data_IF_011634438492
#
_entry.id   IF_011634438492
#
_cell.length_a   1.000
_cell.length_b   1.000
_cell.length_c   1.000
_cell.angle_alpha   90.00
_cell.angle_beta   90.00
_cell.angle_gamma   90.00
#
_symmetry.space_group_name_H-M   'P 1'
#
loop_
_entity.id
_entity.type
_entity.pdbx_description
1 polymer ?
#
# COMPACT_ATOMS: atom_id res chain seq x y z
N UNK A 1 -33.54 -55.12 -14.79
CA UNK A 1 -33.84 -53.58 -15.46
C UNK A 1 -33.46 -52.76 -14.67
N UNK A 2 -33.61 -52.78 -13.22
CA UNK A 2 -32.99 -51.66 -12.14
C UNK A 2 -31.56 -51.16 -12.15
N UNK A 3 -30.79 -52.00 -12.17
CA UNK A 3 -29.07 -51.35 -12.04
C UNK A 3 -28.55 -50.80 -13.51
N UNK A 4 -29.49 -50.76 -14.48
CA UNK A 4 -28.53 -50.20 -15.51
C UNK A 4 -29.29 -48.08 -15.42
N UNK A 5 -30.37 -48.13 -14.77
CA UNK A 5 -31.14 -46.78 -14.67
C UNK A 5 -30.11 -45.93 -13.61
N UNK A 6 -29.29 -46.41 -12.55
CA UNK A 6 -28.47 -45.67 -11.39
C UNK A 6 -27.19 -45.20 -11.93
N UNK A 7 -26.68 -45.87 -13.16
CA UNK A 7 -25.57 -45.48 -13.84
C UNK A 7 -25.92 -44.02 -14.89
N UNK A 8 -27.02 -43.85 -15.22
CA UNK A 8 -27.30 -43.10 -16.12
C UNK A 8 -27.59 -41.74 -15.37
N UNK A 9 -27.81 -41.42 -14.03
CA UNK A 9 -27.89 -40.37 -13.35
C UNK A 9 -26.67 -39.92 -13.25
N UNK A 10 -25.52 -40.24 -12.38
CA UNK A 10 -24.29 -40.36 -11.72
C UNK A 10 -23.26 -39.68 -12.85
N UNK A 11 -23.96 -39.28 -13.79
CA UNK A 11 -22.99 -38.30 -14.93
C UNK A 11 -23.56 -36.98 -15.21
N UNK A 12 -24.67 -36.54 -14.74
CA UNK A 12 -24.73 -35.76 -14.79
C UNK A 12 -24.14 -34.26 -13.73
N UNK A 13 -23.19 -34.45 -13.04
CA UNK A 13 -22.51 -33.78 -12.18
C UNK A 13 -21.09 -32.95 -12.17
N UNK A 14 -20.99 -32.91 -13.70
CA UNK A 14 -19.93 -32.20 -13.96
C UNK A 14 -19.94 -30.77 -15.05
N UNK A 15 -20.95 -30.22 -14.10
CA UNK A 15 -21.18 -28.83 -14.12
C UNK A 15 -19.81 -28.27 -13.76
N UNK A 16 -19.29 -28.01 -14.12
CA UNK A 16 -17.71 -27.11 -14.24
C UNK A 16 -18.48 -26.02 -14.14
N UNK A 17 -17.77 -25.35 -12.79
CA UNK A 17 -17.52 -23.69 -12.50
C UNK A 17 -16.70 -23.21 -13.72
N UNK A 18 -17.66 -22.47 -14.98
CA UNK A 18 -17.07 -21.86 -15.73
C UNK A 18 -16.84 -20.66 -15.31
N UNK A 19 -15.70 -20.09 -14.36
CA UNK A 19 -15.01 -18.98 -14.20
C UNK A 19 -14.75 -18.13 -16.07
N UNK A 20 -15.40 -16.69 -15.86
CA UNK A 20 -14.88 -16.29 -17.24
C UNK A 20 -13.79 -15.61 -17.26
N UNK A 21 -12.54 -16.22 -18.21
CA UNK A 21 -11.72 -15.64 -18.33
C UNK A 21 -11.45 -14.76 -17.85
N UNK A 22 -10.17 -14.17 -16.95
CA UNK A 22 -9.50 -13.01 -16.85
C UNK A 22 -9.29 -12.01 -17.76
N UNK A 23 -9.92 -11.11 -18.24
CA UNK A 23 -9.58 -10.15 -19.56
C UNK A 23 -7.81 -9.69 -19.49
N UNK A 24 -7.47 -10.09 -20.84
CA UNK A 24 -5.60 -9.64 -20.37
C UNK A 24 -5.37 -8.67 -20.61
N UNK A 25 -5.94 -7.27 -20.50
CA UNK A 25 -5.87 -5.89 -20.68
C UNK A 25 -6.03 -5.79 -18.38
N UNK A 26 -6.40 -6.84 -18.07
CA UNK A 26 -6.01 -6.37 -16.07
C UNK A 26 -5.32 -7.01 -15.98
N UNK A 27 -4.95 -8.35 -16.74
CA UNK A 27 -3.69 -8.57 -16.29
C UNK A 27 -2.26 -8.11 -16.91
N UNK A 28 -2.54 -7.50 -17.99
CA UNK A 28 -1.77 -6.58 -17.89
C UNK A 28 -1.13 -5.53 -17.25
N UNK A 29 -2.20 -4.81 -16.72
CA UNK A 29 -2.18 -3.59 -16.08
C UNK A 29 -1.60 -4.29 -14.57
N UNK A 30 -2.21 -4.81 -13.95
CA UNK A 30 -1.96 -5.34 -12.62
C UNK A 30 -0.12 -5.94 -12.90
N UNK A 31 0.02 -6.55 -13.84
CA UNK A 31 1.54 -7.06 -14.00
C UNK A 31 2.69 -5.92 -13.46
N UNK A 32 1.83 -4.65 -14.33
CA UNK A 32 2.60 -3.63 -14.61
C UNK A 32 2.61 -2.61 -13.26
N UNK A 33 1.50 -2.56 -13.00
CA UNK A 33 1.59 -1.83 -11.31
C UNK A 33 2.09 -2.52 -10.13
N UNK A 34 2.03 -4.28 -10.52
CA UNK A 34 3.63 -4.72 -9.36
C UNK A 34 5.02 -4.68 -9.93
N UNK A 35 5.47 -3.83 -11.01
CA UNK A 35 6.64 -3.76 -11.71
C UNK A 35 6.95 -2.04 -10.89
N UNK A 36 5.86 -1.22 -10.97
CA UNK A 36 6.05 0.40 -10.77
C UNK A 36 6.43 0.02 -8.96
N UNK A 37 5.35 -0.31 -8.12
CA UNK A 37 5.69 -0.63 -6.76
C UNK A 37 6.57 -0.97 -6.59
N UNK A 38 7.44 -1.82 -7.13
CA UNK A 38 8.76 -2.85 -7.13
C UNK A 38 9.54 -1.69 -7.37
N UNK A 39 9.70 -1.03 -8.27
CA UNK A 39 11.12 -0.09 -9.04
C UNK A 39 10.51 0.99 -8.06
N UNK A 40 9.66 1.68 -7.89
CA UNK A 40 9.19 2.51 -7.40
C UNK A 40 9.76 2.17 -5.51
N UNK A 41 9.90 1.30 -4.90
CA UNK A 41 10.54 1.51 -2.73
C UNK A 41 11.98 0.66 -3.45
N UNK A 42 12.22 0.66 -4.36
CA UNK A 42 13.82 -0.04 -4.70
C UNK A 42 14.46 1.39 -4.72
N UNK A 43 14.14 2.02 -5.68
CA UNK A 43 14.74 3.24 -5.95
C UNK A 43 15.96 3.45 -6.91
N UNK A 44 15.66 2.30 -8.16
CA UNK A 44 16.42 2.45 -9.60
C UNK A 44 16.26 3.70 -10.01
N UNK A 45 16.47 3.71 -11.30
CA UNK A 45 16.25 5.05 -12.33
C UNK A 45 14.70 5.40 -12.13
N UNK A 46 13.96 6.63 -12.05
CA UNK A 46 12.61 7.15 -11.70
C UNK A 46 11.80 6.86 -12.90
N UNK A 47 13.03 6.94 -14.21
CA UNK A 47 11.66 6.65 -15.82
C UNK A 47 11.48 4.95 -15.99
N UNK A 48 12.07 4.61 -15.04
CA UNK A 48 11.79 3.06 -15.21
C UNK A 48 10.49 2.32 -14.44
N UNK A 49 10.31 3.09 -12.97
CA UNK A 49 8.48 2.98 -12.39
C UNK A 49 7.75 3.92 -13.40
N UNK A 50 8.48 4.69 -13.67
CA UNK A 50 6.97 5.70 -14.51
C UNK A 50 6.97 5.32 -15.40
N UNK A 51 7.73 4.21 -16.78
CA UNK A 51 7.06 3.81 -17.90
C UNK A 51 5.91 2.31 -17.71
N UNK A 52 6.42 1.81 -16.54
CA UNK A 52 5.39 0.75 -15.89
C UNK A 52 3.95 1.25 -15.61
N UNK A 53 3.91 2.30 -14.87
CA UNK A 53 2.89 3.20 -13.94
C UNK A 53 1.80 3.60 -15.47
N UNK A 54 2.88 4.32 -16.30
CA UNK A 54 1.99 4.80 -17.74
C UNK A 54 1.59 3.73 -18.43
N UNK A 55 2.26 2.57 -18.84
CA UNK A 55 1.67 1.23 -19.43
C UNK A 55 0.66 0.62 -18.65
N UNK A 56 0.34 0.58 -17.18
CA UNK A 56 -0.87 0.18 -16.15
C UNK A 56 -1.86 1.27 -16.78
N UNK A 57 -1.74 2.83 -16.95
CA UNK A 57 -2.77 3.45 -16.86
C UNK A 57 -3.51 3.31 -18.77
N UNK A 58 -2.58 3.03 -19.54
CA UNK A 58 -3.20 2.67 -20.89
C UNK A 58 -3.86 1.08 -21.42
N UNK A 59 -3.45 0.30 -20.38
CA UNK A 59 -4.48 -0.90 -20.43
C UNK A 59 -5.57 -0.48 -19.80
N UNK A 60 -5.49 -0.24 -18.35
CA UNK A 60 -7.13 0.35 -17.82
C UNK A 60 -7.77 1.02 -18.59
N UNK A 61 -7.24 2.04 -19.39
CA UNK A 61 -7.63 3.38 -19.88
C UNK A 61 -8.39 2.45 -21.55
N UNK A 62 -8.47 1.34 -21.54
CA UNK A 62 -8.67 0.71 -22.80
C UNK A 62 -10.13 0.03 -22.17
N UNK A 63 -10.78 -0.23 -21.01
CA UNK A 63 -12.14 -0.46 -20.91
C UNK A 63 -13.13 0.70 -20.22
N UNK A 64 -12.71 1.83 -20.06
CA UNK A 64 -13.14 3.28 -19.59
C UNK A 64 -13.75 3.23 -17.91
N UNK A 65 -12.86 2.21 -17.26
CA UNK A 65 -13.20 1.72 -15.84
C UNK A 65 -12.51 3.03 -15.24
N UNK A 66 -12.89 4.01 -14.48
CA UNK A 66 -12.57 5.58 -13.95
C UNK A 66 -12.66 4.82 -12.82
N UNK A 67 -13.45 4.17 -11.91
CA UNK A 67 -12.87 3.72 -10.84
C UNK A 67 -11.79 2.89 -10.81
N UNK A 68 -11.30 1.71 -11.61
CA UNK A 68 -10.30 1.28 -11.67
C UNK A 68 -9.08 2.27 -12.13
N UNK A 69 -9.42 3.24 -12.77
CA UNK A 69 -8.40 4.45 -12.94
C UNK A 69 -7.84 5.12 -11.67
N UNK A 70 -9.10 5.49 -11.26
CA UNK A 70 -8.64 5.86 -9.60
C UNK A 70 -7.91 5.10 -8.84
N UNK A 71 -8.38 3.39 -8.77
CA UNK A 71 -6.83 3.04 -7.89
C UNK A 71 -5.97 3.08 -8.02
N UNK A 72 -5.66 2.81 -9.38
CA UNK A 72 -4.34 3.22 -10.15
C UNK A 72 -3.42 4.53 -9.16
N UNK A 73 -3.68 5.38 -9.45
CA UNK A 73 -3.80 6.43 -8.70
C UNK A 73 -3.59 6.71 -7.41
N UNK A 74 -4.23 5.93 -6.20
CA UNK A 74 -4.26 6.05 -5.39
C UNK A 74 -3.36 4.78 -5.03
N UNK A 75 -2.70 4.24 -5.99
CA UNK A 75 -1.58 3.20 -5.54
C UNK A 75 -0.54 3.73 -5.19
N UNK A 76 -0.16 4.63 -6.20
CA UNK A 76 0.94 5.90 -6.65
C UNK A 76 0.67 6.78 -5.15
N UNK A 77 -0.63 7.11 -4.80
CA UNK A 77 -0.18 8.29 -3.21
C UNK A 77 -0.30 7.42 -2.19
N UNK A 78 -0.31 6.00 -2.23
CA UNK A 78 0.10 5.00 -1.33
C UNK A 78 1.40 4.55 -1.36
N UNK A 79 1.86 4.56 -2.07
CA UNK A 79 3.59 4.11 -2.03
C UNK A 79 4.34 5.52 -1.96
N UNK A 80 3.51 7.02 -2.24
CA UNK A 80 4.35 8.14 -1.40
C UNK A 80 4.29 8.55 -0.43
N UNK A 81 2.74 7.93 0.48
CA UNK A 81 2.94 8.12 1.74
C UNK A 81 3.85 6.48 2.76
N UNK A 82 4.16 5.76 1.72
CA UNK A 82 5.04 4.64 2.52
C UNK A 82 6.93 4.83 2.16
N UNK A 83 6.71 6.25 1.51
CA UNK A 83 7.93 6.63 1.31
C UNK A 83 8.49 8.08 1.97
N UNK A 84 7.48 7.96 2.73
CA UNK A 84 6.92 9.56 3.36
C UNK A 84 7.50 10.42 2.61
N UNK A 85 6.97 10.55 0.86
CA UNK A 85 7.27 11.58 -0.14
C UNK A 85 5.99 12.63 0.05
N UNK A 86 5.73 13.74 -0.38
CA UNK A 86 4.96 14.37 -0.84
C UNK A 86 3.72 13.82 -1.96
N UNK A 87 2.43 13.61 -1.33
CA UNK A 87 1.88 13.30 -1.81
C UNK A 87 0.96 14.21 -2.96
N UNK A 88 0.96 13.20 -4.18
CA UNK A 88 0.42 13.99 -5.74
C UNK A 88 -0.75 13.86 -5.78
N UNK A 89 -1.99 14.46 -5.76
CA UNK A 89 -3.51 14.34 -5.92
C UNK A 89 -4.10 14.67 -7.15
N UNK A 90 -3.48 15.41 -7.80
CA UNK A 90 -4.20 16.05 -9.14
C UNK A 90 -4.74 15.56 -9.81
N UNK A 91 -4.33 14.09 -10.08
CA UNK A 91 -5.04 13.08 -11.41
C UNK A 91 -5.53 12.08 -10.24
N UNK A 92 -5.48 11.52 -9.35
CA UNK A 92 -6.78 11.15 -8.46
C UNK A 92 -7.99 12.12 -8.46
N UNK A 93 -7.41 13.88 -8.15
CA UNK A 93 -8.82 14.76 -8.15
C UNK A 93 -9.55 15.02 -9.42
N UNK A 94 -8.84 15.07 -10.60
CA UNK A 94 -9.74 14.91 -11.65
C UNK A 94 -10.83 13.94 -11.80
N UNK A 95 -10.39 12.66 -11.55
CA UNK A 95 -11.24 11.25 -11.81
C UNK A 95 -12.06 11.07 -10.84
N UNK A 96 -11.76 11.91 -9.26
CA UNK A 96 -12.96 11.36 -8.45
C UNK A 96 -14.14 12.49 -8.58
N UNK A 97 -13.73 13.75 -9.80
CA UNK A 97 -14.62 14.80 -9.87
C UNK A 97 -15.66 14.43 -11.22
N UNK A 98 -14.64 13.43 -11.95
CA UNK A 98 -15.77 12.61 -13.07
C UNK A 98 -16.37 11.29 -12.61
N UNK A 99 -16.05 11.13 -11.80
CA UNK A 99 -16.32 9.81 -11.50
C UNK A 99 -16.37 9.48 -9.84
N UNK A 100 -17.62 8.72 -9.24
CA UNK A 100 -18.10 8.98 -8.03
C UNK A 100 -17.97 7.07 -7.73
N UNK A 101 -16.59 7.03 -7.09
CA UNK A 101 -16.40 5.38 -6.42
C UNK A 101 -16.22 5.44 -5.05
N UNK A 102 -16.81 5.11 -4.02
CA UNK A 102 -17.16 5.01 -2.79
C UNK A 102 -15.92 4.64 -2.16
N UNK A 103 -15.52 3.52 -2.46
CA UNK A 103 -14.11 3.12 -1.82
C UNK A 103 -13.32 3.67 -2.06
N UNK A 104 -12.99 4.12 -3.31
CA UNK A 104 -11.60 4.94 -3.50
C UNK A 104 -11.30 6.06 -2.71
N UNK A 105 -12.63 7.01 -2.75
CA UNK A 105 -12.80 7.95 -1.98
C UNK A 105 -12.30 8.15 -0.67
N UNK A 106 -13.12 6.58 -0.34
CA UNK A 106 -12.88 6.06 1.74
C UNK A 106 -11.04 6.28 1.67
N UNK A 107 -10.94 5.48 0.66
CA UNK A 107 -9.26 4.95 0.93
C UNK A 107 -8.19 6.18 0.81
N UNK A 108 -9.10 7.50 -0.28
CA UNK A 108 -8.22 8.57 -0.43
C UNK A 108 -8.38 9.33 0.80
N UNK A 109 -9.24 9.38 2.10
CA UNK A 109 -9.20 9.85 2.60
C UNK A 109 -8.51 9.34 3.86
N UNK A 110 -8.35 7.96 4.20
CA UNK A 110 -7.45 7.34 4.96
C UNK A 110 -6.10 7.58 4.85
N UNK A 111 -5.33 7.99 3.47
CA UNK A 111 -4.20 8.19 2.84
C UNK A 111 -3.77 9.66 3.27
N UNK A 112 -4.97 11.11 2.77
CA UNK A 112 -4.98 12.09 3.45
C UNK A 112 -4.24 12.00 4.76
N UNK A 113 -4.81 11.40 5.59
CA UNK A 113 -4.86 11.04 7.25
C UNK A 113 -6.52 11.76 8.00
N UNK A 114 -7.61 11.76 7.09
CA UNK A 114 -8.49 12.25 7.99
C UNK A 114 -9.21 10.62 8.89
N UNK A 115 -8.65 9.97 9.87
CA UNK A 115 -9.20 9.18 10.05
C UNK A 115 -10.46 9.27 10.64
N UNK A 116 -11.32 11.06 10.96
CA UNK A 116 -12.61 10.88 11.30
C UNK A 116 -13.79 10.85 9.93
N UNK A 117 -13.55 10.96 8.99
CA UNK A 117 -14.00 11.13 7.62
C UNK A 117 -13.72 9.72 7.18
N UNK A 118 -13.41 8.39 7.47
CA UNK A 118 -13.27 7.33 6.69
C UNK A 118 -14.15 6.37 7.60
N UNK A 119 -14.68 5.98 6.90
CA UNK A 119 -16.01 4.50 6.80
C UNK A 119 -14.88 3.12 6.78
N UNK A 120 -14.94 2.96 8.04
CA UNK A 120 -13.77 1.81 8.67
C UNK A 120 -14.51 0.30 7.61
N UNK A 121 -16.19 0.19 7.23
CA UNK A 121 -16.40 -0.58 6.17
C UNK A 121 -16.20 -1.00 5.19
N UNK A 122 -15.90 0.78 4.39
CA UNK A 122 -15.08 0.17 2.90
C UNK A 122 -13.79 0.63 2.92
N UNK A 123 -12.84 0.39 4.22
CA UNK A 123 -11.35 0.06 4.38
C UNK A 123 -11.12 -1.24 4.32
N UNK A 124 -9.86 -1.70 3.74
CA UNK A 124 -9.27 -3.14 3.57
C UNK A 124 -9.22 -3.45 4.65
N UNK A 125 -9.28 -4.58 5.03
CA UNK A 125 -9.53 -5.44 6.58
C UNK A 125 -8.20 -5.37 7.38
N UNK A 126 -7.35 -5.55 7.03
CA UNK A 126 -5.49 -5.24 7.60
C UNK A 126 -5.77 -3.47 8.00
N UNK A 127 -6.33 -2.41 7.73
CA UNK A 127 -6.10 -1.09 8.40
C UNK A 127 -7.47 -0.73 9.25
N UNK A 128 -8.59 -1.72 9.27
CA UNK A 128 -9.32 -1.19 10.25
C UNK A 128 -8.95 -1.39 11.93
N UNK A 129 -8.29 -1.73 12.12
CA UNK A 129 -7.67 -2.02 13.32
C UNK A 129 -6.99 -0.63 14.22
N UNK A 130 -6.36 -0.59 12.83
CA UNK A 130 -5.55 0.58 13.06
C UNK A 130 -6.20 2.12 12.95
N UNK A 131 -7.09 2.05 11.96
CA UNK A 131 -8.11 2.95 11.86
C UNK A 131 -8.67 3.26 13.11
N UNK A 132 -9.56 2.47 13.91
CA UNK A 132 -9.82 2.49 14.92
C UNK A 132 -8.84 2.92 16.28
N UNK A 133 -8.06 2.54 16.58
CA UNK A 133 -6.54 2.77 16.77
C UNK A 133 -6.30 4.60 17.11
N UNK A 134 -6.09 5.22 15.62
CA UNK A 134 -5.78 6.33 15.20
C UNK A 134 -6.89 6.98 15.27
N UNK A 135 -8.54 6.91 15.77
CA UNK A 135 -10.13 7.76 16.35
C UNK A 135 -9.90 7.92 17.56
N UNK A 136 -9.22 7.10 18.09
CA UNK A 136 -8.86 7.16 20.00
C UNK A 136 -7.95 7.65 20.03
N UNK A 137 -6.80 7.63 19.54
CA UNK A 137 -5.68 8.95 19.70
C UNK A 137 -4.74 8.13 20.38
N UNK A 138 -4.45 6.79 20.42
CA UNK A 138 -3.74 5.82 21.66
C UNK A 138 -2.73 5.30 20.88
N UNK A 139 -1.47 5.71 20.81
CA UNK A 139 -0.20 5.87 20.50
C UNK A 139 0.58 4.04 20.58
N UNK A 140 0.21 3.68 21.46
CA UNK A 140 0.20 2.11 21.79
C UNK A 140 -0.23 1.26 20.99
N UNK A 141 -1.42 1.27 21.27
CA UNK A 141 -2.57 0.81 19.50
C UNK A 141 -2.29 1.28 18.91
N UNK A 142 -2.09 2.48 18.23
CA UNK A 142 -0.92 2.47 17.07
C UNK A 142 -0.19 1.51 16.64
N UNK A 143 0.84 1.67 18.00
CA UNK A 143 2.22 0.76 17.36
C UNK A 143 1.45 -0.98 17.16
N UNK A 144 0.52 -1.41 17.72
CA UNK A 144 0.25 -2.53 17.91
C UNK A 144 -0.52 -3.15 16.56
N UNK A 145 -1.27 -1.83 15.89
CA UNK A 145 -1.97 -2.33 15.22
C UNK A 145 -0.85 -1.82 13.42
N UNK A 146 -0.04 -1.78 13.56
CA UNK A 146 1.43 -1.32 12.80
C UNK A 146 2.12 -2.54 12.91
N UNK A 147 1.89 -3.19 13.96
CA UNK A 147 3.31 -4.35 14.02
C UNK A 147 2.04 -5.91 13.50
N UNK A 148 0.86 -5.16 13.59
CA UNK A 148 -0.32 -6.56 13.33
C UNK A 148 0.11 -6.76 11.44
N UNK A 149 0.86 -5.76 10.68
CA UNK A 149 0.49 -5.70 9.62
C UNK A 149 1.79 -6.35 8.80
N UNK A 150 2.65 -7.26 9.75
CA UNK A 150 4.04 -7.85 9.51
C UNK A 150 3.85 -8.47 7.87
N UNK A 151 2.89 -9.44 7.77
CA UNK A 151 2.71 -9.97 6.89
C UNK A 151 2.15 -9.49 5.69
N UNK A 152 1.82 -7.79 5.27
CA UNK A 152 1.72 -6.79 4.63
C UNK A 152 2.69 -5.93 4.45
N UNK A 153 3.57 -6.30 4.25
CA UNK A 153 4.60 -4.97 4.62
C UNK A 153 4.43 -3.73 3.15
N UNK A 154 3.95 -3.78 2.61
CA UNK A 154 3.71 -2.23 2.33
C UNK A 154 2.58 -1.47 3.11
N UNK A 155 1.75 -2.32 3.29
CA UNK A 155 0.27 -1.57 4.28
C UNK A 155 0.92 -1.49 5.77
N UNK A 156 1.69 -1.83 6.26
CA UNK A 156 2.47 -1.67 7.50
C UNK A 156 3.69 -0.49 6.96
N UNK A 157 4.21 -0.21 6.08
CA UNK A 157 4.88 0.73 5.92
C UNK A 157 3.74 2.22 5.66
N UNK A 158 2.42 2.04 4.90
CA UNK A 158 1.38 3.10 4.60
C UNK A 158 0.92 3.69 6.25
N UNK A 159 0.86 2.27 6.56
CA UNK A 159 0.33 2.69 8.53
C UNK A 159 1.26 3.61 9.21
N UNK A 160 2.91 3.12 9.16
CA UNK A 160 3.99 3.78 9.60
C UNK A 160 3.95 5.25 9.34
N UNK A 161 3.33 5.30 7.86
CA UNK A 161 3.70 6.57 7.29
C UNK A 161 2.45 7.69 7.68
N UNK A 162 1.22 7.32 8.03
CA UNK A 162 -0.01 7.53 8.75
C UNK A 162 0.14 7.89 10.19
N UNK A 163 1.34 7.46 10.39
CA UNK A 163 1.23 7.29 12.48
C UNK A 163 2.24 8.78 12.42
N UNK A 164 2.84 9.12 11.61
CA UNK A 164 3.92 9.99 11.33
C UNK A 164 3.30 11.62 11.10
N UNK A 165 2.32 11.55 10.63
CA UNK A 165 1.79 12.08 9.68
C UNK A 165 0.33 12.84 10.69
N UNK A 166 0.04 11.95 11.52
CA UNK A 166 -1.16 12.60 12.94
C UNK A 166 -0.06 12.54 14.17
N UNK A 167 1.57 12.70 14.11
CA UNK A 167 1.96 12.89 15.39
C UNK A 167 2.03 11.96 16.52
N UNK A 168 1.14 10.22 16.08
CA UNK A 168 1.68 9.17 16.50
C UNK A 168 2.54 8.46 16.05
N UNK A 169 3.69 8.94 15.99
CA UNK A 169 5.41 8.00 15.60
C UNK A 169 5.60 7.83 16.91
N UNK A 170 6.34 6.84 16.92
CA UNK A 170 7.20 6.34 18.03
C UNK A 170 8.52 5.27 17.70
N UNK A 171 9.37 5.26 18.46
CA UNK A 171 10.54 4.22 18.27
C UNK A 171 10.22 3.01 17.21
N UNK A 172 9.11 2.25 17.71
CA UNK A 172 8.66 1.03 17.74
C UNK A 172 8.35 1.13 16.22
N UNK A 173 7.50 1.84 16.09
CA UNK A 173 6.54 2.28 14.53
C UNK A 173 7.82 2.55 13.83
N UNK A 174 8.67 3.25 14.29
CA UNK A 174 10.10 4.03 13.25
C UNK A 174 10.78 2.41 12.84
N UNK A 175 11.60 1.73 13.86
CA UNK A 175 12.40 0.26 13.84
C UNK A 175 11.27 -0.39 12.83
N UNK A 176 10.20 -0.64 13.33
CA UNK A 176 9.12 -1.55 12.37
C UNK A 176 9.30 -1.55 10.63
N UNK A 177 9.08 -0.26 10.34
CA UNK A 177 9.16 0.36 9.15
C UNK A 177 10.74 0.18 8.59
N UNK A 178 11.64 0.56 9.65
CA UNK A 178 12.98 0.70 9.08
C UNK A 178 13.55 -1.61 8.51
N UNK A 179 12.73 -2.32 9.66
CA UNK A 179 12.98 -3.69 9.84
C UNK A 179 12.16 -4.12 8.31
N UNK A 180 11.12 -3.36 8.30
CA UNK A 180 10.25 -4.36 6.98
C UNK A 180 11.07 -3.84 5.37
N UNK A 181 11.17 -2.75 5.33
CA UNK A 181 11.72 -1.84 4.27
C UNK A 181 13.09 -2.54 3.69
N UNK A 182 13.94 -3.57 5.19
CA UNK A 182 15.21 -3.76 4.92
C UNK A 182 15.01 -5.42 4.59
N UNK A 183 13.86 -5.60 5.19
CA UNK A 183 13.79 -7.16 4.34
C UNK A 183 13.15 -7.49 3.08
N UNK A 184 12.51 -6.42 3.14
CA UNK A 184 12.07 -6.42 1.51
C UNK A 184 13.23 -5.83 0.28
N UNK A 185 14.11 -5.54 0.74
CA UNK A 185 15.19 -5.51 -0.29
C UNK A 185 14.64 -3.84 -0.83
N UNK A 186 13.98 -2.99 -0.12
CA UNK A 186 13.16 -2.12 -0.82
C UNK A 186 14.67 -0.52 -0.40
N UNK A 187 15.23 -0.58 -1.22
CA UNK A 187 16.63 0.49 -1.26
C UNK A 187 15.65 1.62 -0.55
N UNK A 188 15.14 2.46 -1.46
CA UNK A 188 14.60 3.41 -1.65
C UNK A 188 13.76 4.34 -0.29
N UNK A 189 12.93 2.93 0.24
CA UNK A 189 12.23 3.19 1.11
C UNK A 189 12.75 2.74 2.44
N UNK A 190 13.77 2.16 2.67
CA UNK A 190 14.85 2.09 3.31
C UNK A 190 15.37 3.20 3.82
N UNK A 191 16.49 4.18 2.66
CA UNK A 191 17.18 5.31 3.17
C UNK A 191 15.85 6.33 3.67
N UNK A 192 15.07 6.67 3.23
CA UNK A 192 13.83 7.23 4.11
C UNK A 192 13.79 7.22 5.51
N UNK A 193 13.06 5.85 5.76
CA UNK A 193 12.92 5.37 6.93
C UNK A 193 13.77 5.31 7.46
N UNK A 194 14.96 5.53 7.56
CA UNK A 194 16.66 5.84 8.15
C UNK A 194 16.50 6.85 8.56
N UNK A 195 16.50 8.16 7.49
CA UNK A 195 16.66 9.36 7.61
C UNK A 195 15.31 9.73 9.07
N UNK A 196 14.48 9.92 9.00
CA UNK A 196 13.67 9.91 9.68
C UNK A 196 13.58 8.98 11.13
N UNK A 197 13.88 8.16 11.38
CA UNK A 197 14.18 7.64 12.71
C UNK A 197 16.03 7.70 12.99
N UNK A 198 17.00 8.87 12.14
CA UNK A 198 17.58 9.47 12.79
C UNK A 198 17.50 10.99 13.24
N UNK A 199 16.27 11.26 12.80
CA UNK A 199 15.70 13.06 12.94
C UNK A 199 15.01 12.45 14.07
N UNK A 200 14.50 11.45 14.62
CA UNK A 200 13.62 11.11 15.79
C UNK A 200 14.61 10.47 17.24
N UNK A 201 15.76 10.11 16.93
CA UNK A 201 16.72 10.16 17.77
C UNK A 201 17.48 11.42 18.34
N UNK A 202 17.87 12.16 17.14
CA UNK A 202 18.71 13.40 17.59
C UNK A 202 17.35 14.41 18.24
N UNK A 203 15.76 14.28 17.78
CA UNK A 203 15.14 15.36 18.59
C UNK A 203 15.01 14.80 20.44
N UNK A 204 15.27 13.47 20.18
CA UNK A 204 15.71 12.65 21.68
C UNK A 204 16.79 12.96 22.22
N UNK A 205 17.49 13.72 21.91
CA UNK A 205 18.83 14.05 22.61
C UNK A 205 19.95 12.64 22.66
N UNK A 206 19.62 11.89 21.99
CA UNK A 206 20.26 10.25 21.72
C UNK A 206 21.36 10.30 20.73
N UNK A 207 22.57 10.88 20.75
CA UNK A 207 23.00 11.49 19.65
C UNK A 207 24.01 9.88 19.42
N UNK A 208 24.25 9.28 19.62
CA UNK A 208 24.58 8.18 19.72
C UNK A 208 24.51 7.48 18.81
N UNK A 209 23.12 7.52 19.19
CA UNK A 209 21.79 6.47 17.94
C UNK A 209 21.36 7.04 16.88
N UNK A 210 21.60 8.45 16.92
CA UNK A 210 21.40 9.03 15.53
C UNK A 210 22.94 9.24 15.21
N UNK A 211 23.76 9.06 15.51
CA UNK A 211 25.43 8.87 14.90
C UNK A 211 25.27 7.17 13.80
N UNK A 212 24.93 6.05 14.85
CA UNK A 212 24.83 4.96 14.27
C UNK A 212 24.00 4.77 12.92
N UNK A 213 22.19 5.09 13.11
CA UNK A 213 21.81 5.53 12.03
C UNK A 213 22.54 5.67 10.99
N UNK A 214 23.18 7.09 10.90
CA UNK A 214 23.87 8.03 9.42
C UNK A 214 24.88 7.12 9.36
N UNK A 215 25.98 6.70 9.70
CA UNK A 215 26.74 5.62 9.57
C UNK A 215 26.38 4.61 8.30
N UNK A 216 24.62 3.79 9.24
CA UNK A 216 24.26 3.07 7.92
C UNK A 216 23.70 3.80 7.12
N UNK A 217 23.04 4.73 6.96
CA UNK A 217 22.67 5.37 5.57
C UNK A 217 23.87 5.76 4.80
N UNK A 218 25.30 5.86 5.18
CA UNK A 218 26.34 6.55 4.48
C UNK A 218 26.73 4.96 3.90
N UNK A 219 26.56 3.83 4.60
CA UNK A 219 27.11 2.70 3.82
C UNK A 219 26.33 2.21 2.80
N UNK A 220 24.84 2.49 3.02
CA UNK A 220 24.32 1.80 2.05
C UNK A 220 23.43 2.57 0.83
N UNK A 221 23.72 4.13 0.83
CA UNK A 221 23.88 5.58 -0.03
C UNK A 221 24.90 5.61 -0.92
N UNK A 222 25.93 4.40 -0.20
CA UNK A 222 27.27 4.83 -1.48
C UNK A 222 26.99 3.64 -2.48
#
# INVERSE_FOLDING_TARGET
MKRVLCLLILLLLLGGCSSKPTPGWLVVSDQQLEMFKHHFLTGGQPAVAERHFRKALEEIKKSGDLALLGKAWLTRIALETAVLSEMNESEYGIIAQAHRAPENRNYYLFLKGDPTAVDGSLLPAQYRSFLKALKEGDAVKVEKAVAAMADDPLSQLIAAGLSIRLHLENEAILQAAVGTASRNGWKRALLVWLERLRTFYAAAGDAARAAAVRQRIDLIGK
#
